data_IF_128045798803
#
_entry.id   IF_128045798803
#
_cell.length_a   1.000
_cell.length_b   1.000
_cell.length_c   1.000
_cell.angle_alpha   90.00
_cell.angle_beta   90.00
_cell.angle_gamma   90.00
#
_symmetry.space_group_name_H-M   'P 1'
#
loop_
_entity.id
_entity.type
_entity.pdbx_description
1 polymer ?
#
# COMPACT_ATOMS: atom_id res chain seq x y z
N UNK A 1 -6.12 -5.20 11.58
CA UNK A 1 -6.43 -6.94 10.86
C UNK A 1 -5.92 -7.68 12.02
N UNK A 2 -6.15 -8.60 12.40
CA UNK A 2 -5.85 -9.37 14.02
C UNK A 2 -5.06 -10.19 13.50
N UNK A 3 -5.36 -11.26 12.40
CA UNK A 3 -4.75 -12.35 11.74
C UNK A 3 -3.93 -11.78 10.68
N UNK A 4 -2.62 -11.96 11.20
CA UNK A 4 -1.21 -11.89 10.01
C UNK A 4 -0.97 -10.44 9.51
N UNK A 5 -2.27 -9.26 10.17
CA UNK A 5 -1.97 -8.37 9.78
C UNK A 5 -2.87 -8.39 8.05
N UNK A 6 -3.75 -9.70 7.65
CA UNK A 6 -4.03 -10.04 6.18
C UNK A 6 -4.89 -10.16 6.50
N UNK A 7 -6.18 -10.53 7.55
CA UNK A 7 -7.35 -11.05 7.83
C UNK A 7 -7.87 -10.75 9.46
N UNK A 8 -9.43 -10.78 9.15
CA UNK A 8 -10.06 -10.50 10.59
C UNK A 8 -11.38 -11.64 10.43
N UNK A 9 -11.52 -12.38 11.49
CA UNK A 9 -12.33 -13.17 11.92
C UNK A 9 -13.84 -12.14 11.83
N UNK A 10 -14.15 -11.55 12.12
CA UNK A 10 -15.28 -10.60 11.96
C UNK A 10 -16.07 -11.16 10.84
N UNK A 11 -17.11 -10.87 11.10
CA UNK A 11 -18.56 -11.08 9.64
C UNK A 11 -18.36 -10.17 8.47
N UNK A 12 -18.60 -10.60 7.17
CA UNK A 12 -18.33 -9.64 6.27
C UNK A 12 -19.19 -8.28 6.18
N UNK A 13 -20.19 -8.12 6.70
CA UNK A 13 -21.22 -6.72 6.91
C UNK A 13 -20.08 -6.06 7.62
N UNK A 14 -19.83 -6.65 8.79
CA UNK A 14 -18.78 -5.61 9.88
C UNK A 14 -17.47 -5.54 9.07
N UNK A 15 -16.91 -5.91 7.98
CA UNK A 15 -15.56 -5.69 7.80
C UNK A 15 -15.80 -4.12 6.44
N UNK A 16 -17.12 -5.01 5.99
CA UNK A 16 -17.57 -4.06 4.82
C UNK A 16 -17.34 -2.01 5.45
N UNK A 17 -18.61 -2.42 6.42
CA UNK A 17 -18.65 -1.20 7.35
C UNK A 17 -17.13 -0.29 7.40
N UNK A 18 -16.36 -1.10 8.38
CA UNK A 18 -14.88 -0.56 8.53
C UNK A 18 -14.23 -0.15 7.51
N UNK A 19 -14.44 -0.80 6.20
CA UNK A 19 -13.74 -0.45 4.89
C UNK A 19 -14.15 0.71 4.08
N UNK A 20 -15.71 0.89 4.29
CA UNK A 20 -16.32 2.40 4.16
C UNK A 20 -15.92 3.33 4.66
N UNK A 21 -16.06 3.08 6.10
CA UNK A 21 -15.44 4.16 7.23
C UNK A 21 -13.67 5.10 7.11
N UNK A 22 -13.05 3.83 6.46
CA UNK A 22 -11.93 3.96 6.33
C UNK A 22 -11.04 4.60 5.24
N UNK A 23 -11.90 4.42 4.20
CA UNK A 23 -12.27 5.11 3.04
C UNK A 23 -12.28 6.87 2.73
N UNK A 24 -13.55 6.53 3.66
CA UNK A 24 -14.23 8.25 3.64
C UNK A 24 -12.94 8.86 4.29
N UNK A 25 -12.46 8.47 5.55
CA UNK A 25 -11.49 9.27 6.06
C UNK A 25 -10.38 9.46 5.13
N UNK A 26 -9.59 8.59 4.36
CA UNK A 26 -8.54 8.64 3.32
C UNK A 26 -8.81 9.48 2.21
N UNK A 27 -10.20 9.40 2.36
CA UNK A 27 -10.66 11.21 0.69
C UNK A 27 -10.64 11.97 1.35
N UNK A 28 -11.36 12.62 3.01
CA UNK A 28 -11.36 13.77 3.46
C UNK A 28 -9.91 14.35 3.99
N UNK A 29 -8.58 13.62 4.22
CA UNK A 29 -7.20 13.98 4.37
C UNK A 29 -6.82 14.47 2.57
N UNK A 30 -7.77 14.02 1.54
CA UNK A 30 -7.43 14.52 0.59
C UNK A 30 -6.74 13.81 -0.91
N UNK A 31 -6.96 12.31 0.02
CA UNK A 31 -6.17 11.25 -1.00
C UNK A 31 -7.14 11.25 -2.27
N UNK A 32 -6.60 11.41 -3.42
CA UNK A 32 -7.58 10.92 -4.63
C UNK A 32 -7.50 9.78 -5.48
N UNK A 33 -6.34 8.71 -4.68
CA UNK A 33 -6.65 7.53 -5.51
C UNK A 33 -7.90 6.87 -4.85
N UNK A 34 -8.81 6.31 -6.04
CA UNK A 34 -9.55 5.54 -5.80
C UNK A 34 -8.89 3.59 -5.06
N UNK A 35 -9.70 3.06 -4.26
CA UNK A 35 -9.03 2.00 -3.85
C UNK A 35 -7.66 2.17 -3.20
N UNK A 36 -7.38 3.36 -2.15
CA UNK A 36 -6.14 3.63 -1.48
C UNK A 36 -5.81 2.50 -1.27
N UNK A 37 -6.51 1.60 0.26
CA UNK A 37 -6.56 0.70 1.03
C UNK A 37 -5.42 -0.48 -0.25
N UNK A 38 -6.46 -1.08 -1.15
CA UNK A 38 -5.79 -1.87 -1.98
C UNK A 38 -4.39 -1.84 -3.02
N UNK A 39 -4.50 -0.10 -3.11
CA UNK A 39 -2.82 0.65 -3.73
C UNK A 39 -1.87 0.11 -2.65
N UNK A 40 -1.96 0.72 -1.25
CA UNK A 40 -0.96 0.41 -0.39
C UNK A 40 -1.08 -0.79 0.02
N UNK A 41 -1.29 -2.43 -0.17
CA UNK A 41 -1.11 -3.31 -0.05
C UNK A 41 -0.64 -4.06 -1.16
N UNK A 42 -0.43 -3.27 -2.56
CA UNK A 42 0.26 -3.61 -3.28
C UNK A 42 2.30 -2.85 -3.66
N UNK A 43 2.15 -1.83 -2.70
CA UNK A 43 3.18 -0.86 -3.00
C UNK A 43 4.67 -1.78 -2.40
N UNK A 44 4.81 -2.85 -1.31
CA UNK A 44 5.74 -3.58 -0.87
C UNK A 44 5.91 -4.98 -2.11
N UNK A 45 5.88 -4.62 -3.02
CA UNK A 45 6.01 -6.16 -3.99
C UNK A 45 6.48 -5.38 -5.10
N UNK A 46 7.79 -6.23 -5.13
CA UNK A 46 8.74 -5.77 -6.03
C UNK A 46 9.48 -6.59 -7.32
N UNK A 47 8.00 -6.67 -7.56
CA UNK A 47 8.29 -7.52 -9.29
C UNK A 47 7.63 -6.50 -10.37
N UNK A 48 6.87 -5.27 -9.97
CA UNK A 48 6.24 -4.32 -10.77
C UNK A 48 5.88 -3.28 -10.13
N UNK A 49 6.04 -2.30 -11.06
CA UNK A 49 6.58 -1.76 -11.87
C UNK A 49 7.97 -1.67 -12.43
N UNK A 50 8.76 -0.40 -13.05
CA UNK A 50 9.93 -0.81 -13.15
C UNK A 50 10.85 -0.03 -11.44
N UNK A 51 10.13 0.56 -11.22
CA UNK A 51 10.53 1.22 -10.14
C UNK A 51 9.64 0.79 -8.70
N UNK A 52 9.82 0.42 -7.48
CA UNK A 52 9.26 0.24 -6.27
C UNK A 52 9.83 0.57 -5.03
N UNK A 53 8.81 0.90 -4.06
CA UNK A 53 9.56 1.60 -2.79
C UNK A 53 9.12 0.24 -2.30
N UNK A 54 9.97 -0.22 -0.76
CA UNK A 54 9.97 -1.30 -0.42
C UNK A 54 10.48 -0.87 1.22
N UNK A 55 10.24 -2.44 2.22
CA UNK A 55 10.84 -1.46 3.28
C UNK A 55 12.45 -1.30 3.57
N UNK A 56 13.09 -1.65 2.61
CA UNK A 56 14.12 -1.91 2.22
C UNK A 56 14.85 -0.21 1.28
N UNK A 57 13.84 0.11 1.06
CA UNK A 57 14.09 1.36 -0.02
C UNK A 57 14.02 1.55 -1.44
N UNK A 58 14.00 2.39 -2.19
CA UNK A 58 13.72 2.28 -3.91
C UNK A 58 14.16 1.40 -4.56
N UNK A 59 13.56 0.01 -5.29
CA UNK A 59 13.95 -0.73 -5.89
C UNK A 59 14.14 -0.60 -7.33
N UNK A 60 15.09 -0.61 -8.22
CA UNK A 60 15.12 -1.00 -9.72
C UNK A 60 14.86 -2.25 -9.82
N UNK A 61 13.04 -2.38 -10.25
CA UNK A 61 13.12 -4.15 -10.63
C UNK A 61 13.50 -4.39 -11.85
N UNK A 62 13.81 -3.97 -12.71
CA UNK A 62 14.95 -4.28 -14.31
C UNK A 62 15.89 -4.63 -13.64
N UNK A 63 16.60 -4.17 -12.81
CA UNK A 63 18.21 -4.10 -12.34
C UNK A 63 18.67 -5.06 -11.28
N UNK A 64 17.23 -5.28 -10.54
CA UNK A 64 17.00 -5.55 -9.26
C UNK A 64 18.20 -5.22 -8.19
N UNK A 65 17.91 -3.93 -8.18
CA UNK A 65 19.30 -3.08 -7.29
C UNK A 65 18.06 -2.28 -6.52
N UNK A 66 19.06 -1.98 -5.05
CA UNK A 66 18.32 -0.69 -4.22
C UNK A 66 19.02 0.48 -4.77
N UNK A 67 18.08 1.37 -5.14
CA UNK A 67 18.68 2.38 -5.76
C UNK A 67 18.77 3.39 -4.79
N UNK A 68 19.43 4.86 -4.92
CA UNK A 68 18.75 6.16 -4.16
C UNK A 68 17.33 6.39 -4.32
N UNK A 69 17.03 7.19 -3.06
CA UNK A 69 15.59 7.52 -3.59
C UNK A 69 16.19 9.16 -4.00
N UNK A 70 17.16 10.07 -3.43
CA UNK A 70 16.94 10.90 -3.85
C UNK A 70 18.22 11.43 -4.43
N UNK A 71 18.29 12.26 -5.36
CA UNK A 71 19.71 13.02 -6.31
C UNK A 71 21.04 13.82 -4.95
N UNK A 72 22.06 13.62 -5.85
CA UNK A 72 23.01 14.08 -5.12
C UNK A 72 23.14 15.48 -5.47
N UNK A 73 23.13 16.17 -4.13
CA UNK A 73 23.27 17.88 -4.37
C UNK A 73 24.43 18.34 -5.89
#
# INVERSE_FOLDING_TARGET
LPIAGLMTPAPLEELLNQLAVTEQAIFSLGCKVAHSIMQLAFLALPVIPELKLTDKGLVDVIRFEIVPLFEKE
#
